data_IF_399670878227
#
_entry.id   IF_399670878227
#
_cell.length_a   1.000
_cell.length_b   1.000
_cell.length_c   1.000
_cell.angle_alpha   90.00
_cell.angle_beta   90.00
_cell.angle_gamma   90.00
#
_symmetry.space_group_name_H-M   'P 1'
#
loop_
_entity.id
_entity.type
_entity.pdbx_description
1 polymer ?
#
# COMPACT_ATOMS: atom_id res chain seq x y z
N UNK A 1 -26.50 14.05 -1.41
CA UNK A 1 -27.06 13.08 -0.64
C UNK A 1 -26.04 12.13 0.26
N UNK A 2 -26.01 11.96 1.80
CA UNK A 2 -25.06 11.35 2.50
C UNK A 2 -24.51 10.26 1.76
N UNK A 3 -23.86 9.38 2.23
CA UNK A 3 -23.59 7.27 2.09
C UNK A 3 -23.71 7.29 3.54
N UNK A 4 -24.45 5.99 3.87
CA UNK A 4 -23.94 4.86 4.79
C UNK A 4 -22.53 4.69 5.32
N UNK A 5 -22.02 5.08 6.61
CA UNK A 5 -20.79 4.46 6.81
C UNK A 5 -20.97 3.04 6.84
N UNK A 6 -19.51 2.93 5.76
CA UNK A 6 -19.10 1.60 5.38
C UNK A 6 -18.06 1.03 6.39
N UNK A 7 -17.79 1.46 7.48
CA UNK A 7 -16.93 0.63 8.44
C UNK A 7 -15.61 1.10 8.19
N UNK A 8 -15.72 1.38 6.72
CA UNK A 8 -14.02 1.24 6.50
C UNK A 8 -12.77 1.68 6.97
N UNK A 9 -11.61 1.26 7.40
CA UNK A 9 -10.46 2.22 8.29
C UNK A 9 -9.49 1.32 7.70
N UNK A 10 -8.02 2.84 7.07
CA UNK A 10 -7.42 2.39 6.64
C UNK A 10 -6.10 3.14 7.93
N UNK A 11 -4.87 2.66 8.44
CA UNK A 11 -4.14 3.36 9.74
C UNK A 11 -2.60 2.85 8.77
N UNK A 12 -2.21 4.19 8.45
CA UNK A 12 -0.75 3.76 8.46
C UNK A 12 0.14 4.63 8.99
N UNK A 13 1.45 4.41 8.90
CA UNK A 13 2.46 4.82 9.91
C UNK A 13 3.42 5.74 9.28
N UNK A 14 3.39 7.01 8.91
CA UNK A 14 4.45 7.78 8.17
C UNK A 14 5.45 8.67 8.72
N UNK A 15 6.31 8.17 8.32
CA UNK A 15 7.51 8.88 8.50
C UNK A 15 8.13 9.73 7.19
N UNK A 16 7.91 10.72 6.70
CA UNK A 16 8.31 11.43 5.73
C UNK A 16 9.39 11.75 5.05
N UNK A 17 10.19 12.48 6.76
CA UNK A 17 11.30 13.01 6.64
C UNK A 17 12.39 11.33 6.30
N UNK A 18 11.85 10.75 6.81
CA UNK A 18 12.68 9.27 5.89
C UNK A 18 12.24 8.63 4.85
N UNK A 19 11.15 9.00 4.23
CA UNK A 19 11.07 8.18 3.10
C UNK A 19 9.79 7.20 3.41
N UNK A 20 9.38 7.22 4.31
CA UNK A 20 8.68 5.46 5.14
C UNK A 20 7.41 6.29 4.73
N UNK A 21 6.78 4.64 3.91
CA UNK A 21 4.74 4.81 4.37
C UNK A 21 4.91 3.24 4.49
N UNK A 22 4.21 3.00 5.90
CA UNK A 22 3.27 1.70 6.45
C UNK A 22 2.12 1.72 6.23
N UNK A 23 1.78 0.81 5.55
CA UNK A 23 -0.08 0.62 6.03
C UNK A 23 0.17 -0.70 6.30
N UNK A 24 -0.21 -0.32 7.90
CA UNK A 24 -0.33 -1.31 8.97
C UNK A 24 -1.63 -1.96 9.06
N UNK A 25 -2.88 -1.27 8.88
CA UNK A 25 -4.49 -1.55 8.85
C UNK A 25 -4.93 -1.37 7.79
N UNK A 26 -5.70 -2.04 6.41
CA UNK A 26 -6.20 -1.94 5.60
C UNK A 26 -7.37 -2.65 5.31
N UNK A 27 -8.74 -2.18 6.19
CA UNK A 27 -9.92 -2.87 5.78
C UNK A 27 -10.75 -1.71 4.59
N UNK A 28 -10.79 -1.98 3.25
CA UNK A 28 -11.27 -1.42 2.15
C UNK A 28 -12.81 -1.29 1.92
N UNK A 29 -13.28 -0.36 1.40
CA UNK A 29 -14.46 0.04 1.50
C UNK A 29 -15.65 -0.87 1.36
N UNK A 30 -15.36 -1.40 -0.10
CA UNK A 30 -16.36 -2.03 -0.90
C UNK A 30 -15.97 -3.47 0.38
N UNK A 31 -15.05 -4.29 1.12
CA UNK A 31 -15.41 -5.30 1.75
C UNK A 31 -15.42 -4.92 3.26
N UNK A 32 -15.33 -4.16 3.80
CA UNK A 32 -16.18 -3.22 5.16
C UNK A 32 -17.80 -3.14 5.18
N UNK A 33 -18.24 -2.89 3.36
CA UNK A 33 -19.72 -2.47 3.26
C UNK A 33 -20.86 -3.56 3.21
N UNK A 34 -20.00 -4.63 2.72
CA UNK A 34 -20.11 -6.02 2.61
C UNK A 34 -20.24 -6.69 4.11
N UNK A 35 -19.07 -6.60 4.80
CA UNK A 35 -19.21 -7.38 6.34
C UNK A 35 -20.20 -6.92 7.34
N UNK A 36 -20.58 -5.60 7.05
CA UNK A 36 -21.67 -4.53 7.60
C UNK A 36 -22.64 -4.59 7.18
N UNK A 37 -22.96 -5.07 5.59
CA UNK A 37 -24.42 -5.15 5.26
C UNK A 37 -24.73 -3.68 5.07
N UNK A 38 -24.27 -2.89 4.66
CA UNK A 38 -24.49 -1.29 4.83
C UNK A 38 -25.57 -0.90 3.41
N UNK A 39 -26.31 -0.72 4.15
CA UNK A 39 -27.32 -0.16 3.44
C UNK A 39 -27.70 0.44 1.63
N UNK A 40 -28.06 0.31 0.76
CA UNK A 40 -28.32 1.24 -0.44
C UNK A 40 -26.68 1.40 -1.70
N UNK A 41 -26.36 -0.01 -0.96
CA UNK A 41 -24.98 0.05 -1.80
C UNK A 41 -25.03 -1.06 -2.82
N UNK A 42 -24.87 -0.63 -3.93
CA UNK A 42 -24.82 -1.45 -5.26
C UNK A 42 -23.35 -1.59 -5.74
N UNK A 43 -22.75 -2.51 -5.43
CA UNK A 43 -21.70 -3.48 -5.61
C UNK A 43 -21.30 -3.69 -6.89
N UNK A 44 -21.72 -3.76 -7.97
CA UNK A 44 -21.66 -4.11 -9.69
C UNK A 44 -21.55 -2.71 -9.88
N UNK A 45 -21.91 -1.28 -9.48
CA UNK A 45 -21.95 -0.04 -9.89
C UNK A 45 -20.78 0.76 -8.97
N UNK A 46 -20.93 0.19 -7.50
CA UNK A 46 -20.50 0.94 -6.99
C UNK A 46 -21.03 2.46 -6.48
N UNK A 47 -22.36 2.79 -6.82
CA UNK A 47 -23.42 3.38 -5.99
C UNK A 47 -23.45 3.34 -4.81
N UNK A 48 -24.05 4.02 -3.85
CA UNK A 48 -23.60 4.07 -2.37
C UNK A 48 -22.40 4.17 -1.67
N UNK A 49 -21.19 3.80 -2.37
CA UNK A 49 -19.85 4.10 -2.03
C UNK A 49 -19.60 5.20 -2.00
N UNK A 50 -18.42 5.83 -0.63
CA UNK A 50 -17.93 7.16 -0.81
C UNK A 50 -16.99 7.23 -1.96
N UNK A 51 -16.52 8.67 -2.38
CA UNK A 51 -15.66 8.85 -3.82
C UNK A 51 -14.62 8.55 -2.90
N UNK A 52 -14.36 8.62 -2.02
CA UNK A 52 -12.51 8.29 -1.51
C UNK A 52 -13.19 6.49 -0.76
N UNK A 53 -12.27 6.45 -1.63
CA UNK A 53 -12.42 4.38 -1.35
C UNK A 53 -11.12 3.67 -1.79
N UNK A 54 -10.22 4.01 -2.53
CA UNK A 54 -9.06 3.57 -2.98
C UNK A 54 -7.56 3.81 -1.93
N UNK A 55 -6.69 2.81 -1.41
CA UNK A 55 -6.01 2.83 -0.24
C UNK A 55 -4.95 3.66 -0.65
N UNK A 56 -4.70 3.97 -2.05
CA UNK A 56 -3.45 4.92 -2.43
C UNK A 56 -4.43 6.39 -2.56
N UNK A 57 -5.40 6.63 -2.74
CA UNK A 57 -5.76 8.32 -2.39
C UNK A 57 -5.90 8.36 -0.87
N UNK A 58 -5.68 7.42 0.21
CA UNK A 58 -6.44 7.84 1.22
C UNK A 58 -4.45 7.73 2.43
N UNK A 59 -4.14 6.92 1.51
CA UNK A 59 -2.68 6.84 2.08
C UNK A 59 -1.91 8.08 1.34
N UNK A 60 -2.00 8.58 0.19
CA UNK A 60 -1.24 9.67 -0.09
C UNK A 60 -1.85 10.93 0.71
N UNK A 61 -3.00 11.38 1.28
CA UNK A 61 -3.39 12.17 1.94
C UNK A 61 -3.27 12.00 3.27
N UNK A 62 -2.76 10.81 3.89
CA UNK A 62 -2.57 10.78 5.64
C UNK A 62 -0.81 10.93 5.18
N UNK A 63 -0.17 10.79 4.27
CA UNK A 63 1.22 11.16 3.83
C UNK A 63 1.76 12.43 3.87
N UNK A 64 1.26 12.88 3.22
CA UNK A 64 1.09 14.41 2.98
C UNK A 64 0.61 15.34 4.35
N UNK A 65 -0.23 14.96 4.99
CA UNK A 65 -0.56 15.46 6.12
C UNK A 65 0.43 15.32 7.69
N UNK A 66 0.95 13.86 7.55
CA UNK A 66 2.24 13.70 8.56
C UNK A 66 3.55 14.62 7.80
N UNK A 67 3.64 14.72 6.29
CA UNK A 67 4.59 15.74 5.88
C UNK A 67 4.20 17.39 6.73
N UNK A 68 3.37 17.81 6.61
CA UNK A 68 2.90 18.73 7.03
C UNK A 68 3.16 18.99 8.62
N UNK A 69 2.99 18.07 9.72
CA UNK A 69 2.99 17.87 11.12
C UNK A 69 4.83 17.82 11.40
N UNK A 70 5.36 17.02 10.17
CA UNK A 70 6.86 17.15 10.22
C UNK A 70 7.53 18.69 9.86
N UNK A 71 6.40 19.91 9.80
CA UNK A 71 7.37 21.22 9.41
C UNK A 71 7.69 20.72 7.69
N UNK A 72 7.32 20.21 6.84
CA UNK A 72 7.55 19.73 5.13
C UNK A 72 7.18 21.23 5.19
N UNK A 73 8.69 22.02 4.26
CA UNK A 73 8.09 23.24 3.56
C UNK A 73 7.81 23.34 2.43
N UNK A 74 6.54 24.13 2.44
CA UNK A 74 5.89 24.21 0.97
C UNK A 74 6.34 25.93 0.13
N UNK A 75 6.32 24.93 -1.27
CA UNK A 75 7.04 26.14 -2.13
C UNK A 75 5.68 27.41 -2.62
N UNK A 76 5.71 28.37 -2.60
CA UNK A 76 5.19 29.68 -2.72
C UNK A 76 3.89 29.09 -3.63
N UNK A 77 2.79 28.90 -3.61
CA UNK A 77 1.41 28.56 -4.43
C UNK A 77 1.21 27.35 -4.61
N UNK A 78 1.76 26.23 -3.31
CA UNK A 78 1.47 24.90 -3.72
C UNK A 78 0.79 24.45 -2.06
N UNK A 79 0.24 23.57 -1.98
CA UNK A 79 -0.01 23.27 -1.11
C UNK A 79 0.29 21.87 -0.69
N UNK A 80 1.30 21.52 -0.78
CA UNK A 80 1.67 20.21 -0.91
C UNK A 80 3.21 20.32 -0.91
N UNK A 81 3.63 19.68 0.68
CA UNK A 81 5.14 19.50 1.06
C UNK A 81 5.82 19.15 0.45
N UNK A 82 7.23 19.60 0.20
CA UNK A 82 8.15 19.56 -1.25
C UNK A 82 8.61 17.84 -0.78
N UNK A 83 8.78 17.90 1.02
CA UNK A 83 9.25 16.52 1.56
C UNK A 83 9.00 15.08 0.81
N UNK A 84 7.95 15.34 0.44
CA UNK A 84 6.54 13.86 0.19
C UNK A 84 7.26 13.36 -1.17
N UNK A 85 8.48 13.93 -2.10
CA UNK A 85 9.22 13.75 -3.05
C UNK A 85 10.08 12.55 -2.52
N UNK A 86 10.53 12.92 -1.35
CA UNK A 86 11.43 11.73 -0.60
C UNK A 86 10.86 10.44 -0.10
N UNK A 87 9.50 9.84 -0.70
CA UNK A 87 9.28 8.97 -0.60
C UNK A 87 9.97 7.26 -1.21
N UNK A 88 10.44 6.72 -0.46
CA UNK A 88 11.71 5.62 -0.63
C UNK A 88 11.32 4.17 -0.69
N UNK A 89 10.36 4.02 0.73
CA UNK A 89 9.83 2.61 1.32
C UNK A 89 8.22 2.83 1.22
N UNK A 90 7.38 1.66 0.87
CA UNK A 90 5.97 1.22 1.30
C UNK A 90 5.81 0.20 1.53
N UNK A 91 5.60 -0.16 2.44
CA UNK A 91 5.50 -1.56 3.38
C UNK A 91 4.12 -1.78 3.18
N UNK A 92 3.75 -2.63 2.80
CA UNK A 92 2.90 -3.60 3.17
C UNK A 92 2.96 -4.57 4.36
N UNK A 93 2.36 -4.14 5.32
CA UNK A 93 2.52 -5.03 6.85
C UNK A 93 1.26 -6.29 6.68
N UNK A 94 1.99 -7.49 7.57
CA UNK A 94 1.63 -8.19 7.50
C UNK A 94 0.02 -8.75 6.29
N UNK A 95 0.10 -8.80 5.23
CA UNK A 95 -0.87 -9.01 4.26
C UNK A 95 -1.57 -10.56 4.52
N UNK A 96 -3.00 -10.49 4.41
CA UNK A 96 -4.14 -11.27 4.85
C UNK A 96 -4.68 -11.88 3.27
N UNK A 97 -5.25 -10.80 2.42
CA UNK A 97 -5.25 -11.31 1.36
C UNK A 97 -4.95 -12.60 0.47
N UNK A 98 -5.83 -13.56 0.66
CA UNK A 98 -5.91 -14.73 0.06
C UNK A 98 -4.81 -15.07 -1.08
N UNK A 99 -5.72 -13.84 -2.39
CA UNK A 99 -5.27 -14.37 -3.68
C UNK A 99 -3.64 -13.82 -3.83
N UNK A 100 -3.21 -12.35 -2.84
CA UNK A 100 -1.44 -12.13 -2.65
C UNK A 100 -1.32 -13.03 -2.04
N UNK A 101 -1.77 -13.71 -1.09
CA UNK A 101 -1.30 -14.61 -0.25
C UNK A 101 -0.31 -16.02 -1.50
N UNK A 102 -1.22 -16.31 -2.05
CA UNK A 102 -1.41 -17.34 -2.99
C UNK A 102 -0.06 -16.54 -3.96
N UNK A 103 0.13 -16.16 -4.53
CA UNK A 103 0.68 -14.98 -5.39
C UNK A 103 2.28 -14.96 -4.20
N UNK A 104 2.96 -14.84 -3.49
CA UNK A 104 3.70 -14.72 -2.28
C UNK A 104 4.16 -16.09 -2.50
N UNK A 105 3.44 -17.08 -1.97
CA UNK A 105 3.59 -18.38 -2.06
C UNK A 105 4.29 -19.03 -3.32
N UNK A 106 3.45 -19.08 -3.91
CA UNK A 106 3.84 -19.01 -5.74
C UNK A 106 5.56 -18.99 -6.24
N UNK A 107 5.43 -17.24 -5.86
CA UNK A 107 6.85 -16.71 -6.26
C UNK A 107 8.33 -17.15 -5.80
N UNK A 108 7.83 -17.66 -3.94
CA UNK A 108 8.64 -17.95 -3.07
C UNK A 108 9.18 -19.54 -3.68
N UNK A 109 8.57 -20.30 -4.23
CA UNK A 109 8.59 -21.68 -4.13
C UNK A 109 8.84 -21.97 -5.89
N UNK A 110 8.74 -21.01 -6.56
CA UNK A 110 9.67 -20.60 -7.79
C UNK A 110 11.14 -20.40 -7.86
N UNK A 111 11.31 -19.43 -7.07
CA UNK A 111 12.68 -19.08 -6.60
C UNK A 111 13.38 -20.06 -5.89
N UNK A 112 12.83 -21.05 -5.28
CA UNK A 112 13.04 -21.71 -4.13
C UNK A 112 13.59 -21.88 -2.90
N UNK A 113 12.49 -20.31 -2.69
CA UNK A 113 13.36 -19.40 -1.31
C UNK A 113 11.68 -20.04 -0.53
N UNK A 114 11.96 -19.59 1.01
CA UNK A 114 10.99 -19.57 1.84
C UNK A 114 10.56 -18.38 2.35
N UNK A 115 9.25 -18.09 2.98
CA UNK A 115 8.98 -16.72 3.70
C UNK A 115 10.09 -16.93 5.22
N UNK A 116 10.75 -16.40 5.00
CA UNK A 116 11.66 -16.02 6.51
C UNK A 116 11.49 -14.88 7.07
N UNK A 117 11.78 -14.62 8.68
CA UNK A 117 11.69 -12.88 8.74
C UNK A 117 12.71 -12.34 8.54
N UNK A 118 12.51 -11.20 8.54
CA UNK A 118 13.59 -10.07 8.09
C UNK A 118 15.03 -10.58 8.01
N UNK A 119 15.77 -10.18 7.26
CA UNK A 119 15.74 -10.03 5.91
C UNK A 119 14.96 -10.15 4.71
N UNK A 120 14.42 -11.59 4.91
CA UNK A 120 13.25 -12.24 3.94
C UNK A 120 14.04 -12.45 2.65
N UNK A 121 13.45 -12.10 1.26
CA UNK A 121 13.93 -12.70 -0.16
C UNK A 121 13.28 -11.45 -0.70
N UNK A 122 14.55 -11.05 -1.86
CA UNK A 122 14.05 -9.46 -2.70
C UNK A 122 14.17 -10.04 -4.03
N UNK A 123 13.29 -9.44 -4.50
CA UNK A 123 12.51 -9.76 -6.02
C UNK A 123 12.69 -8.22 -6.76
N UNK A 124 13.74 -8.45 -7.87
CA UNK A 124 13.83 -6.99 -8.62
C UNK A 124 12.58 -6.48 -9.74
N UNK A 125 12.45 -5.79 -10.17
CA UNK A 125 10.77 -5.59 -10.55
C UNK A 125 11.71 -5.86 -12.24
N UNK A 126 12.47 -6.36 -12.74
CA UNK A 126 13.02 -6.86 -14.16
C UNK A 126 13.01 -8.06 -13.77
N UNK A 127 12.32 -8.80 -12.52
CA UNK A 127 12.18 -10.88 -12.67
C UNK A 127 10.80 -10.64 -13.08
N UNK A 128 10.21 -11.94 -12.98
CA UNK A 128 9.29 -12.46 -13.35
C UNK A 128 8.35 -12.84 -11.88
N UNK A 129 9.15 -12.43 -11.10
CA UNK A 129 8.28 -12.66 -9.53
C UNK A 129 8.12 -11.26 -8.99
N UNK A 130 9.14 -10.64 -9.19
CA UNK A 130 9.03 -8.75 -8.77
C UNK A 130 7.54 -8.46 -9.46
N UNK A 131 7.42 -8.67 -10.65
CA UNK A 131 6.29 -8.34 -11.38
C UNK A 131 4.73 -8.82 -10.62
N UNK A 132 4.90 -9.83 -10.70
CA UNK A 132 3.73 -10.90 -10.02
C UNK A 132 3.08 -10.48 -8.65
N UNK A 133 4.36 -10.08 -7.84
CA UNK A 133 3.79 -9.28 -6.03
C UNK A 133 3.31 -7.80 -6.94
N UNK A 134 4.28 -7.36 -7.33
CA UNK A 134 3.47 -6.01 -8.09
C UNK A 134 1.99 -5.84 -8.60
N UNK A 135 1.64 -7.15 -9.27
CA UNK A 135 0.40 -7.28 -9.71
C UNK A 135 -0.74 -7.35 -8.73
N UNK A 136 -0.23 -8.13 -7.60
CA UNK A 136 -1.46 -8.07 -6.55
C UNK A 136 -2.06 -6.96 -6.23
N UNK A 137 -3.33 -7.13 -5.35
CA UNK A 137 -3.69 -6.00 -5.20
C UNK A 137 -3.07 -4.92 -4.08
N UNK A 138 -2.46 -5.44 -3.47
CA UNK A 138 -1.47 -4.88 -2.66
C UNK A 138 -0.14 -4.23 -3.58
N UNK A 139 0.53 -5.04 -4.44
CA UNK A 139 1.35 -4.31 -4.86
C UNK A 139 0.76 -2.92 -5.89
N UNK A 140 -0.51 -3.38 -6.49
CA UNK A 140 -0.77 -2.48 -7.87
C UNK A 140 -1.48 -0.92 -6.68
N UNK A 141 -1.75 -1.37 -5.36
CA UNK A 141 -1.95 -0.03 -4.65
C UNK A 141 -0.91 0.72 -4.67
N UNK A 142 0.18 0.33 -4.35
CA UNK A 142 1.69 1.24 -4.34
C UNK A 142 2.11 1.71 -5.83
N UNK A 143 1.54 1.08 -6.92
CA UNK A 143 1.95 1.46 -8.11
C UNK A 143 0.99 2.87 -9.06
N UNK A 144 -0.53 2.23 -8.38
CA UNK A 144 -1.67 3.23 -7.97
C UNK A 144 -1.06 4.34 -7.51
N UNK A 145 -0.93 4.38 -6.05
CA UNK A 145 0.03 5.78 -5.60
C UNK A 145 0.86 6.63 -6.15
N UNK A 146 1.95 5.63 -7.14
CA UNK A 146 3.30 6.34 -7.71
C UNK A 146 2.50 7.21 -8.61
N UNK A 147 1.55 6.49 -9.74
CA UNK A 147 0.98 6.88 -11.13
C UNK A 147 0.10 8.13 -11.00
N UNK A 148 -0.33 7.53 -9.91
CA UNK A 148 -1.99 8.99 -10.11
C UNK A 148 -1.67 10.18 -8.97
N UNK A 149 -0.49 10.14 -8.23
CA UNK A 149 0.36 11.23 -7.91
C UNK A 149 1.41 11.77 -7.98
N UNK A 150 1.53 10.84 -9.17
CA UNK A 150 3.34 11.49 -10.12
C UNK A 150 3.41 12.91 -10.04
N UNK A 151 2.59 14.29 -9.89
CA UNK A 151 2.79 15.41 -9.93
C UNK A 151 3.49 15.84 -8.82
N UNK A 152 2.80 15.22 -7.71
CA UNK A 152 3.21 15.15 -6.13
C UNK A 152 4.00 14.80 -5.59
N UNK A 153 4.52 13.42 -5.89
CA UNK A 153 5.84 12.95 -5.56
C UNK A 153 7.05 12.67 -6.71
N UNK A 154 6.49 13.25 -7.58
CA UNK A 154 7.29 12.90 -8.46
C UNK A 154 7.30 12.00 -9.61
N UNK A 155 8.37 11.45 -10.86
CA UNK A 155 8.65 10.54 -11.88
C UNK A 155 9.21 9.63 -10.82
N UNK A 156 8.18 8.76 -10.12
CA UNK A 156 8.61 7.42 -9.22
C UNK A 156 8.18 6.15 -10.21
N UNK A 157 9.10 5.13 -9.58
CA UNK A 157 8.43 3.72 -10.00
C UNK A 157 9.06 2.59 -8.91
N UNK A 158 8.57 1.86 -8.78
CA UNK A 158 9.03 0.30 -8.36
C UNK A 158 10.42 0.03 -8.20
N UNK A 159 11.55 -0.75 -8.28
CA UNK A 159 12.89 -0.95 -7.84
C UNK A 159 13.06 -2.31 -7.79
N UNK A 160 12.16 -2.98 -6.42
CA UNK A 160 12.62 -3.81 -5.94
C UNK A 160 10.92 -4.44 -4.75
N UNK A 161 11.09 -5.82 -4.79
CA UNK A 161 9.85 -5.77 -3.23
C UNK A 161 11.20 -6.61 -2.95
N UNK A 162 10.54 -6.85 -1.15
CA UNK A 162 11.31 -7.36 -0.30
C UNK A 162 9.90 -8.42 0.17
N UNK A 163 10.05 -9.42 0.93
CA UNK A 163 8.94 -10.40 1.10
C UNK A 163 9.21 -10.93 2.02
N UNK A 164 8.89 -10.71 3.78
CA UNK A 164 9.37 -11.37 4.26
C UNK A 164 7.91 -11.71 5.56
N UNK A 165 8.32 -12.85 6.42
CA UNK A 165 7.05 -13.11 7.22
C UNK A 165 7.31 -12.56 8.51
N UNK A 166 6.54 -12.56 9.69
CA UNK A 166 6.71 -12.59 11.13
C UNK A 166 7.51 -13.65 11.79
N UNK A 167 8.20 -13.25 12.98
CA UNK A 167 8.89 -13.72 13.73
C UNK A 167 7.77 -14.90 14.38
N UNK A 168 6.96 -14.66 14.56
CA UNK A 168 5.69 -15.64 15.53
C UNK A 168 5.68 -16.93 14.71
N UNK A 169 6.20 -17.69 15.62
CA UNK A 169 5.39 -19.21 14.90
C UNK A 169 4.69 -20.26 15.07
N UNK A 170 3.72 -19.17 16.36
CA UNK A 170 2.84 -19.46 16.85
C UNK A 170 1.24 -19.54 16.00
N UNK A 171 1.35 -18.44 15.05
CA UNK A 171 0.44 -18.35 13.95
C UNK A 171 0.94 -18.52 12.63
N UNK A 172 0.06 -18.58 11.85
CA UNK A 172 0.12 -18.75 10.39
C UNK A 172 1.09 -17.39 9.81
N UNK A 173 2.53 -17.53 9.21
CA UNK A 173 3.34 -16.47 9.07
C UNK A 173 2.46 -15.65 8.04
N UNK A 174 2.32 -14.43 8.18
CA UNK A 174 1.83 -13.57 7.07
C UNK A 174 2.61 -12.84 6.42
N UNK A 175 2.74 -12.57 5.14
CA UNK A 175 3.73 -11.99 4.40
C UNK A 175 3.77 -10.65 4.59
N UNK A 176 4.75 -9.90 4.69
CA UNK A 176 4.70 -8.64 4.49
C UNK A 176 5.61 -7.61 3.51
N UNK A 177 5.37 -7.27 3.02
CA UNK A 177 6.09 -6.59 1.55
C UNK A 177 6.27 -5.22 1.28
N UNK A 178 8.06 -4.98 1.50
CA UNK A 178 8.73 -3.79 1.49
C UNK A 178 8.86 -3.46 -0.05
N UNK A 179 8.21 -2.44 -0.26
CA UNK A 179 8.36 -1.88 -1.90
C UNK A 179 9.37 -0.61 -1.75
N UNK A 180 10.43 -1.07 -2.47
CA UNK A 180 11.51 -0.03 -2.81
C UNK A 180 11.27 0.65 -3.71
N UNK A 181 11.00 2.01 -3.59
CA UNK A 181 11.02 3.23 -4.67
C UNK A 181 12.30 4.11 -5.11
N UNK A 182 12.44 4.10 -6.29
CA UNK A 182 13.51 5.10 -7.06
C UNK A 182 13.06 6.04 -7.74
N UNK A 183 13.64 6.69 -7.94
CA UNK A 183 12.95 8.07 -9.10
C UNK A 183 13.59 7.57 -10.64
N UNK A 184 12.48 7.89 -11.47
CA UNK A 184 12.25 7.45 -12.83
C UNK A 184 13.31 8.76 -14.03
#
# INVERSE_FOLDING_TARGET
MACAPTFAHYAQLCNPAQGLLIAETNLGVRQAALEHETPNVNFFTGSGLPPLRRWSDVAFLQYVEAAREAGGKVAMGRDIPEMIKGLRYVLRFRVQEPTTRTVVDWVLQQSGSKLVPWPGVTFGMDTEEGKAVLGTINGSGVAYLLAQRREALGRKTVEKVTVFGTEDTAVQPCPSLLFWIKDL
#
